data_IF_772218424116
#
_entry.id   IF_772218424116
#
_cell.length_a   1.000
_cell.length_b   1.000
_cell.length_c   1.000
_cell.angle_alpha   90.00
_cell.angle_beta   90.00
_cell.angle_gamma   90.00
#
_symmetry.space_group_name_H-M   'P 1'
#
loop_
_entity.id
_entity.type
_entity.pdbx_description
1 polymer ?
#
# COMPACT_ATOMS: atom_id res chain seq x y z
N UNK A 1 2.95 -0.57 13.13
CA UNK A 1 2.09 -0.75 11.93
C UNK A 1 2.81 0.11 10.67
N UNK A 2 3.60 -0.79 10.01
CA UNK A 2 3.24 -1.92 9.08
C UNK A 2 4.21 -3.02 9.41
N UNK A 3 3.74 -4.57 9.08
CA UNK A 3 4.71 -5.91 9.27
C UNK A 3 2.98 -6.41 8.38
N UNK A 4 2.69 -6.35 7.40
CA UNK A 4 1.73 -5.56 6.61
C UNK A 4 0.36 -6.32 7.12
N UNK A 5 -0.36 -4.88 8.14
CA UNK A 5 -1.24 -5.24 9.19
C UNK A 5 -1.75 -6.13 9.49
N UNK A 6 -1.72 -7.13 9.22
CA UNK A 6 -2.58 -8.35 10.06
C UNK A 6 -1.16 -9.26 10.51
N UNK A 7 0.17 -9.13 9.85
CA UNK A 7 1.03 -10.25 9.29
C UNK A 7 2.11 -10.11 10.77
N UNK A 8 2.07 -8.87 11.17
CA UNK A 8 2.85 -8.32 12.45
C UNK A 8 2.52 -9.21 13.50
N UNK A 9 1.14 -9.54 13.99
CA UNK A 9 -0.01 -10.50 14.58
C UNK A 9 1.00 -11.61 14.67
N UNK A 10 0.78 -12.23 13.58
CA UNK A 10 1.15 -13.81 12.95
C UNK A 10 2.84 -13.95 13.07
N UNK A 11 3.68 -12.93 12.82
CA UNK A 11 5.13 -13.15 13.41
C UNK A 11 5.47 -12.34 14.67
N UNK A 12 4.56 -11.79 15.33
CA UNK A 12 4.46 -12.00 17.08
C UNK A 12 4.15 -13.46 17.63
N UNK A 13 3.32 -14.07 17.00
CA UNK A 13 2.97 -15.46 17.32
C UNK A 13 3.80 -17.02 16.57
N UNK A 14 4.75 -16.01 16.44
CA UNK A 14 5.89 -17.41 15.40
C UNK A 14 5.31 -18.22 14.51
N UNK A 15 4.38 -17.83 13.55
CA UNK A 15 3.65 -18.31 12.30
C UNK A 15 3.88 -17.90 11.39
N UNK A 16 4.82 -17.63 10.87
CA UNK A 16 5.67 -16.90 9.88
C UNK A 16 6.98 -17.83 9.72
N UNK A 17 7.55 -17.78 8.69
CA UNK A 17 8.80 -17.94 8.72
C UNK A 17 9.67 -17.01 8.11
N UNK A 18 11.06 -16.96 8.73
CA UNK A 18 11.80 -15.26 7.63
C UNK A 18 12.09 -15.80 6.34
N UNK A 19 12.05 -14.88 5.47
CA UNK A 19 12.50 -15.28 3.80
C UNK A 19 13.64 -14.47 3.81
N UNK A 20 14.48 -14.89 2.63
CA UNK A 20 16.20 -14.89 2.95
C UNK A 20 16.26 -14.54 1.51
N UNK A 21 15.52 -13.63 0.60
CA UNK A 21 15.72 -13.34 -0.50
C UNK A 21 16.96 -12.85 -0.87
N UNK A 22 17.59 -12.98 -2.06
CA UNK A 22 19.29 -12.37 -2.34
C UNK A 22 18.91 -10.71 -2.95
N UNK A 23 20.14 -10.04 -3.08
CA UNK A 23 20.18 -8.62 -3.20
C UNK A 23 19.11 -8.37 -4.54
N UNK A 24 19.82 -9.44 -5.53
CA UNK A 24 19.15 -9.01 -6.83
C UNK A 24 17.96 -9.15 -7.15
N UNK A 25 17.21 -10.22 -6.19
CA UNK A 25 15.73 -10.22 -5.75
C UNK A 25 15.31 -9.19 -5.31
N UNK A 26 15.32 -8.40 -4.31
CA UNK A 26 15.13 -7.57 -3.32
C UNK A 26 14.81 -5.92 -4.72
N UNK A 27 15.98 -6.12 -4.95
CA UNK A 27 16.19 -4.94 -5.84
C UNK A 27 15.14 -5.03 -7.21
N UNK A 28 14.58 -6.08 -7.62
CA UNK A 28 13.28 -5.98 -8.28
C UNK A 28 11.73 -5.46 -7.67
N UNK A 29 11.80 -5.17 -6.22
CA UNK A 29 10.91 -4.47 -5.55
C UNK A 29 10.84 -3.19 -5.07
N UNK A 30 9.65 -2.56 -5.12
CA UNK A 30 10.10 -1.05 -4.70
C UNK A 30 10.60 -0.95 -2.87
N UNK A 31 11.95 -0.55 -2.47
CA UNK A 31 12.09 -0.48 -1.37
C UNK A 31 10.90 -0.41 -0.48
N UNK A 32 10.08 0.03 -0.13
CA UNK A 32 9.34 0.74 0.89
C UNK A 32 8.03 -0.68 1.14
N UNK A 33 8.18 -1.14 0.09
CA UNK A 33 6.57 -2.78 0.23
C UNK A 33 8.11 -3.74 0.92
N UNK A 34 9.53 -3.87 1.09
CA UNK A 34 10.30 -4.70 1.81
C UNK A 34 10.11 -4.06 3.32
N UNK A 35 10.27 -2.71 3.42
CA UNK A 35 10.21 -1.82 4.92
C UNK A 35 8.65 -2.57 5.40
N UNK A 36 7.42 -2.36 4.67
CA UNK A 36 5.76 -2.84 4.72
C UNK A 36 5.93 -4.39 5.30
N UNK A 37 6.91 -5.34 5.27
CA UNK A 37 6.69 -6.61 5.77
C UNK A 37 8.00 -7.12 6.43
N UNK A 38 8.83 -5.67 6.93
CA UNK A 38 9.80 -5.90 7.90
C UNK A 38 9.29 -5.95 9.52
N UNK A 39 9.78 -7.42 9.98
CA UNK A 39 8.95 -7.28 11.22
C UNK A 39 10.54 -7.62 12.19
N UNK A 40 10.65 -6.87 13.39
CA UNK A 40 11.83 -6.99 14.02
C UNK A 40 13.25 -6.48 13.71
N UNK A 41 13.45 -6.06 12.54
CA UNK A 41 14.46 -6.93 11.20
C UNK A 41 14.40 -7.62 9.84
N UNK A 42 13.52 -8.76 10.43
CA UNK A 42 13.48 -10.00 9.52
C UNK A 42 12.44 -9.73 8.68
N UNK A 43 12.45 -10.18 7.51
CA UNK A 43 11.82 -10.09 6.08
C UNK A 43 11.04 -10.97 6.64
N UNK A 44 9.47 -11.21 6.50
CA UNK A 44 8.35 -12.20 7.10
C UNK A 44 7.22 -12.54 5.94
N UNK A 45 7.51 -11.81 4.60
CA UNK A 45 6.85 -12.48 3.80
C UNK A 45 7.16 -11.75 2.39
N UNK A 46 7.17 -11.63 0.84
CA UNK A 46 6.89 -11.27 -0.21
C UNK A 46 5.95 -10.27 -0.48
N UNK A 47 6.25 -9.02 -0.57
CA UNK A 47 5.47 -7.72 -0.86
C UNK A 47 5.18 -8.31 -2.76
N UNK A 48 3.81 -8.03 -3.40
CA UNK A 48 3.18 -8.27 -4.46
C UNK A 48 2.06 -7.15 -4.85
N UNK A 49 1.09 -6.76 -4.09
CA UNK A 49 1.07 -5.41 -4.92
C UNK A 49 0.47 -4.37 -3.74
N UNK A 50 0.55 -3.50 -4.52
CA UNK A 50 0.43 -2.15 -3.18
C UNK A 50 -1.01 -1.53 -3.54
N UNK A 51 -1.85 -1.36 -2.66
CA UNK A 51 -3.35 -0.75 -2.56
C UNK A 51 -3.15 1.07 -2.22
N UNK A 52 -3.91 1.65 -2.52
CA UNK A 52 -4.05 3.08 -1.70
C UNK A 52 -4.87 3.67 -2.87
N UNK A 53 -5.94 4.50 -2.16
CA UNK A 53 -7.08 5.16 -2.78
C UNK A 53 -6.67 5.81 -4.04
N UNK A 54 -8.08 5.79 -4.76
CA UNK A 54 -7.83 6.67 -5.78
C UNK A 54 -9.05 7.51 -6.07
N UNK A 55 -8.86 8.65 -6.41
CA UNK A 55 -10.44 9.39 -6.82
C UNK A 55 -11.00 9.09 -8.22
N UNK A 56 -11.79 8.11 -8.51
CA UNK A 56 -12.89 7.79 -9.66
C UNK A 56 -13.61 8.98 -10.17
N UNK A 57 -13.89 9.23 -11.48
CA UNK A 57 -14.47 9.94 -11.85
C UNK A 57 -15.39 9.35 -13.34
N UNK A 58 -16.37 9.91 -13.79
CA UNK A 58 -17.18 9.77 -14.95
C UNK A 58 -16.57 11.09 -15.61
N UNK A 59 -16.10 10.73 -16.96
CA UNK A 59 -15.51 11.72 -17.35
C UNK A 59 -17.06 12.48 -18.49
N UNK A 60 -18.33 11.52 -18.88
CA UNK A 60 -19.28 12.03 -19.33
C UNK A 60 -19.93 13.39 -18.67
N UNK A 61 -19.48 12.97 -17.31
CA UNK A 61 -20.83 14.02 -16.37
C UNK A 61 -19.39 15.55 -15.64
N UNK A 62 -18.20 14.96 -15.61
CA UNK A 62 -17.21 15.67 -14.70
C UNK A 62 -16.05 15.18 -15.97
N UNK A 63 -16.00 16.29 -16.72
CA UNK A 63 -14.74 16.29 -17.37
C UNK A 63 -13.03 16.62 -16.82
N UNK A 64 -13.34 17.62 -15.52
CA UNK A 64 -12.55 18.59 -15.33
C UNK A 64 -12.75 18.38 -14.10
N UNK A 65 -12.17 16.93 -13.26
CA UNK A 65 -12.77 16.81 -11.87
C UNK A 65 -11.77 17.97 -10.53
N UNK A 66 -12.56 18.28 -9.61
CA UNK A 66 -11.89 19.45 -9.18
C UNK A 66 -10.81 18.69 -7.88
N UNK A 67 -10.27 19.99 -8.34
CA UNK A 67 -9.00 19.17 -7.45
C UNK A 67 -8.70 19.72 -6.09
N UNK A 68 -9.87 20.25 -5.16
CA UNK A 68 -9.75 20.32 -3.53
C UNK A 68 -11.15 19.67 -3.24
N UNK A 69 -11.00 19.53 -2.07
CA UNK A 69 -12.34 18.85 -0.86
C UNK A 69 -13.34 20.07 -1.51
N UNK A 70 -12.77 21.55 -1.30
CA UNK A 70 -13.64 22.56 -0.68
C UNK A 70 -14.19 23.31 -2.03
N UNK A 71 -14.02 22.22 -3.28
CA UNK A 71 -14.77 22.92 -4.74
C UNK A 71 -16.41 22.11 -4.56
N UNK A 72 -15.77 20.58 -3.92
CA UNK A 72 -17.00 19.19 -4.06
C UNK A 72 -18.78 20.46 -3.77
N UNK A 73 -18.55 20.97 -2.89
CA UNK A 73 -19.91 21.30 -2.40
C UNK A 73 -20.80 22.48 -3.72
N UNK A 74 -19.66 23.09 -4.61
CA UNK A 74 -20.29 23.65 -5.30
C UNK A 74 -20.39 23.27 -6.73
N UNK A 75 -19.88 22.15 -7.09
CA UNK A 75 -19.93 20.97 -8.32
C UNK A 75 -20.59 20.64 -7.83
N UNK A 76 -21.29 19.79 -7.00
CA UNK A 76 -23.28 19.38 -6.09
C UNK A 76 -24.36 19.94 -6.67
N UNK A 77 -24.08 21.13 -6.89
CA UNK A 77 -24.76 22.39 -7.00
C UNK A 77 -25.26 22.57 -8.43
N UNK A 78 -24.34 22.01 -9.49
CA UNK A 78 -24.39 22.58 -10.62
C UNK A 78 -25.15 21.71 -11.63
#
# INVERSE_FOLDING_TARGET
FWAHDRFGGYAQSGLLAEITPDKAFQDKLYPFTWDAVRYNGKLIAYPIAVEALSRIYNKDLVPNPPKTWEEIPALDKE
#
